data_IF_899233566534
#
_entry.id   IF_899233566534
#
_cell.length_a   1.000
_cell.length_b   1.000
_cell.length_c   1.000
_cell.angle_alpha   90.00
_cell.angle_beta   90.00
_cell.angle_gamma   90.00
#
_symmetry.space_group_name_H-M   'P 1'
#
loop_
_entity.id
_entity.type
_entity.pdbx_description
1 polymer ?
#
# COMPACT_ATOMS: atom_id res chain seq x y z
N UNK A 1 18.37 15.39 1.73
CA UNK A 1 18.66 14.53 0.86
C UNK A 1 19.54 13.67 1.79
N UNK A 2 19.58 12.31 1.77
CA UNK A 2 20.69 11.51 2.63
C UNK A 2 21.97 11.17 1.52
N UNK A 3 22.85 11.20 2.61
CA UNK A 3 24.15 10.44 1.66
C UNK A 3 24.07 9.03 1.41
N UNK A 4 23.70 8.55 1.34
CA UNK A 4 23.20 7.12 1.17
C UNK A 4 22.03 6.52 0.20
N UNK A 5 22.54 6.63 -1.22
CA UNK A 5 21.53 6.38 -1.84
C UNK A 5 20.33 5.87 -1.94
N UNK A 6 20.03 4.70 -1.02
CA UNK A 6 19.31 3.78 -0.70
C UNK A 6 18.53 4.05 0.23
N UNK A 7 18.62 5.32 0.95
CA UNK A 7 18.09 5.97 1.83
C UNK A 7 17.01 7.00 1.76
N UNK A 8 16.97 6.81 -0.03
CA UNK A 8 16.32 8.10 -0.69
C UNK A 8 15.29 7.38 -1.68
N UNK A 9 13.94 8.53 -1.69
CA UNK A 9 13.15 8.44 -2.84
C UNK A 9 13.65 8.90 -4.04
N UNK A 10 13.59 7.95 -5.10
CA UNK A 10 14.15 8.69 -6.30
C UNK A 10 12.75 9.40 -7.16
N UNK A 11 13.36 10.82 -7.66
CA UNK A 11 12.53 11.48 -8.26
C UNK A 11 12.65 11.63 -9.84
N UNK A 12 13.75 12.08 -10.08
CA UNK A 12 14.50 11.97 -11.29
C UNK A 12 15.97 11.25 -11.63
N UNK A 13 16.94 11.16 -12.49
CA UNK A 13 17.81 10.61 -12.17
C UNK A 13 18.82 11.53 -11.58
N UNK A 14 18.68 12.61 -11.04
CA UNK A 14 19.68 13.61 -10.06
C UNK A 14 18.86 14.01 -8.83
N UNK A 15 17.58 14.16 -9.16
CA UNK A 15 16.84 14.37 -8.01
C UNK A 15 16.09 13.44 -6.78
N UNK A 16 16.22 13.30 -5.39
CA UNK A 16 15.89 12.41 -4.55
C UNK A 16 15.40 13.24 -3.48
N UNK A 17 14.22 12.85 -2.97
CA UNK A 17 13.91 12.79 -1.49
C UNK A 17 14.39 11.82 -0.32
N UNK A 18 14.63 12.61 0.76
CA UNK A 18 15.42 11.64 1.82
C UNK A 18 14.37 10.99 2.42
N UNK A 19 13.92 9.56 2.78
CA UNK A 19 13.02 8.79 3.76
C UNK A 19 12.94 8.54 5.20
N UNK A 20 14.40 9.71 5.40
CA UNK A 20 14.61 9.63 7.30
C UNK A 20 12.96 10.89 7.16
N UNK A 21 12.48 10.61 8.34
CA UNK A 21 11.34 11.26 8.72
C UNK A 21 11.66 12.34 9.85
N UNK A 22 12.52 12.02 10.58
CA UNK A 22 13.21 13.15 11.86
C UNK A 22 14.79 13.38 11.13
N UNK A 23 14.51 14.30 10.41
CA UNK A 23 15.85 14.83 10.22
C UNK A 23 16.11 15.94 11.06
N UNK A 24 17.66 16.05 11.36
CA UNK A 24 17.82 17.36 12.58
C UNK A 24 17.27 18.23 12.91
N UNK A 25 17.15 19.00 11.39
CA UNK A 25 16.16 20.49 11.77
C UNK A 25 14.85 20.27 11.05
N UNK A 26 13.48 20.13 12.08
CA UNK A 26 12.24 20.40 11.48
C UNK A 26 11.99 20.52 10.12
N UNK A 27 12.79 21.97 9.86
CA UNK A 27 12.06 22.62 8.56
C UNK A 27 12.37 21.50 7.53
N UNK A 28 13.52 20.49 7.31
CA UNK A 28 13.37 19.94 6.19
C UNK A 28 12.70 18.87 6.41
N UNK A 29 11.75 18.58 7.57
CA UNK A 29 10.86 17.67 7.39
C UNK A 29 9.49 17.87 6.33
N UNK A 30 9.89 16.74 5.11
CA UNK A 30 9.16 17.10 4.17
C UNK A 30 7.99 15.93 4.27
N UNK A 31 6.83 16.42 3.51
CA UNK A 31 5.63 15.40 3.16
C UNK A 31 6.35 14.61 2.17
N UNK A 32 6.32 13.27 2.08
CA UNK A 32 7.06 12.25 1.08
C UNK A 32 5.67 11.95 -0.03
N UNK A 33 4.50 12.13 0.10
CA UNK A 33 3.28 11.93 -0.78
C UNK A 33 4.23 12.77 -2.39
N UNK A 34 4.30 11.83 -3.27
CA UNK A 34 4.82 12.53 -4.93
C UNK A 34 3.44 11.86 -5.83
N UNK A 35 3.01 13.16 -6.73
CA UNK A 35 2.50 13.11 -7.90
C UNK A 35 3.42 12.90 -9.17
N UNK A 36 3.09 12.13 -9.80
CA UNK A 36 3.89 11.44 -11.12
C UNK A 36 2.25 12.56 -12.13
N UNK A 37 2.84 13.44 -12.95
CA UNK A 37 1.75 13.43 -14.00
C UNK A 37 2.45 13.28 -15.50
N UNK A 38 1.89 12.24 -15.85
CA UNK A 38 2.16 12.21 -17.57
C UNK A 38 0.94 11.24 -18.45
N UNK A 39 0.93 11.60 -19.72
CA UNK A 39 0.48 10.51 -20.75
C UNK A 39 0.75 9.24 -20.56
N UNK A 40 -0.60 8.83 -21.39
CA UNK A 40 -0.11 7.12 -21.27
C UNK A 40 1.37 7.31 -22.25
N UNK A 41 1.94 5.82 -21.52
CA UNK A 41 3.28 5.71 -22.49
C UNK A 41 4.35 6.70 -22.30
N UNK A 42 4.05 7.68 -20.72
CA UNK A 42 5.15 8.56 -20.67
C UNK A 42 6.49 8.18 -19.99
N UNK A 43 6.42 6.65 -19.36
CA UNK A 43 7.66 6.29 -18.97
C UNK A 43 7.34 6.01 -17.05
N UNK A 44 6.29 6.68 -16.91
CA UNK A 44 5.89 6.68 -15.21
C UNK A 44 5.89 5.61 -14.26
N UNK A 45 6.02 4.28 -14.78
CA UNK A 45 6.46 3.21 -14.44
C UNK A 45 7.27 2.95 -14.31
N UNK A 46 8.10 3.02 -15.91
CA UNK A 46 9.45 2.85 -15.77
C UNK A 46 10.57 3.66 -15.41
N UNK A 47 10.66 4.78 -15.10
CA UNK A 47 11.24 5.81 -14.63
C UNK A 47 11.55 6.15 -13.04
N UNK A 48 9.86 5.87 -12.67
CA UNK A 48 9.58 6.16 -10.90
C UNK A 48 9.49 4.84 -10.37
N UNK A 49 8.22 4.24 -10.83
CA UNK A 49 8.14 3.49 -10.14
C UNK A 49 8.89 1.63 -9.59
N UNK A 50 9.16 1.61 -10.82
CA UNK A 50 10.41 0.55 -11.43
C UNK A 50 11.54 0.84 -10.16
N UNK A 51 12.65 1.72 -10.44
CA UNK A 51 14.07 2.44 -9.63
C UNK A 51 13.28 2.30 -8.25
N UNK A 52 12.12 3.09 -7.84
CA UNK A 52 11.71 3.10 -6.32
C UNK A 52 11.51 1.65 -6.01
N UNK A 53 11.12 0.71 -6.54
CA UNK A 53 10.43 -0.39 -5.94
C UNK A 53 12.26 -1.34 -5.91
N UNK A 54 12.91 -0.84 -6.77
CA UNK A 54 14.16 -1.82 -7.02
C UNK A 54 15.40 -1.05 -5.92
N UNK A 55 14.72 -0.13 -5.12
CA UNK A 55 15.33 0.29 -3.57
C UNK A 55 15.57 -1.21 -2.89
N UNK A 56 14.74 -1.28 -2.42
CA UNK A 56 14.08 -2.36 -1.59
C UNK A 56 14.31 -1.73 -0.08
N UNK A 57 13.93 -0.34 0.04
CA UNK A 57 14.12 0.12 1.32
C UNK A 57 13.00 0.01 2.33
N UNK A 58 12.06 -0.42 1.59
CA UNK A 58 10.42 -0.75 2.67
C UNK A 58 9.71 -1.54 2.18
N UNK A 59 8.81 -1.71 2.79
CA UNK A 59 7.28 -2.06 2.39
C UNK A 59 6.42 -1.53 1.58
N UNK A 60 6.09 -2.25 0.35
CA UNK A 60 5.37 -2.02 -0.61
C UNK A 60 3.53 -2.24 -1.08
N UNK A 61 2.97 -1.13 -1.11
CA UNK A 61 1.88 -1.35 -1.57
C UNK A 61 1.46 -0.91 -2.75
N UNK A 62 1.54 -1.53 -3.88
CA UNK A 62 1.35 -1.05 -5.30
C UNK A 62 0.07 -1.34 -6.23
N UNK A 63 -0.26 -0.83 -6.85
CA UNK A 63 -1.84 -1.49 -7.73
C UNK A 63 -1.09 -1.13 -9.06
N UNK A 64 -1.23 -2.67 -10.00
CA UNK A 64 -0.64 -2.72 -10.99
C UNK A 64 -1.77 -4.08 -11.88
N UNK A 65 -2.16 -2.95 -12.80
CA UNK A 65 -3.71 -3.14 -13.36
C UNK A 65 -2.64 -4.19 -14.46
N UNK A 66 -1.90 -4.00 -15.30
CA UNK A 66 -1.41 -4.70 -15.96
C UNK A 66 -0.25 -6.23 -15.92
N UNK A 67 -0.29 -6.10 -14.54
CA UNK A 67 0.63 -7.24 -13.55
C UNK A 67 1.96 -7.13 -14.33
N UNK A 68 2.32 -5.99 -14.93
CA UNK A 68 3.90 -6.17 -15.61
C UNK A 68 4.80 -5.86 -14.34
N UNK A 69 4.70 -5.03 -13.32
CA UNK A 69 5.08 -5.17 -12.24
C UNK A 69 5.78 -6.30 -11.44
N UNK A 70 4.77 -6.87 -11.07
CA UNK A 70 4.76 -8.03 -10.69
C UNK A 70 5.90 -9.25 -11.45
N UNK A 71 5.13 -9.13 -12.80
CA UNK A 71 6.32 -10.24 -13.84
C UNK A 71 7.53 -9.34 -13.12
N UNK A 72 8.32 -8.42 -13.55
CA UNK A 72 9.20 -8.13 -13.82
C UNK A 72 10.20 -7.61 -12.78
N UNK A 73 9.87 -7.21 -11.37
CA UNK A 73 10.27 -7.39 -10.08
C UNK A 73 10.31 -8.12 -9.13
N UNK A 74 8.82 -9.16 -8.71
CA UNK A 74 8.81 -10.15 -8.53
C UNK A 74 9.38 -10.71 -8.19
N UNK A 75 10.38 -11.68 -9.05
CA UNK A 75 11.43 -12.54 -8.53
C UNK A 75 12.54 -11.78 -8.10
N UNK A 76 12.80 -10.79 -8.11
CA UNK A 76 14.13 -10.18 -7.46
C UNK A 76 14.04 -9.89 -6.44
N UNK A 77 12.67 -9.37 -6.18
CA UNK A 77 12.06 -8.98 -4.56
C UNK A 77 11.82 -10.22 -3.84
N UNK A 78 11.47 -11.11 -3.96
CA UNK A 78 11.22 -12.33 -3.67
C UNK A 78 12.66 -13.17 -3.01
N UNK A 79 13.38 -12.95 -4.00
CA UNK A 79 15.10 -13.47 -3.70
C UNK A 79 15.47 -12.44 -2.78
N UNK A 80 15.71 -11.14 -2.58
CA UNK A 80 15.82 -10.16 -1.75
C UNK A 80 14.86 -10.69 -0.07
N UNK A 81 14.30 -11.62 -0.22
CA UNK A 81 13.55 -11.65 1.21
C UNK A 81 12.09 -10.77 1.38
N UNK A 82 11.37 -10.32 0.59
CA UNK A 82 10.51 -9.48 0.64
C UNK A 82 9.01 -10.84 0.50
N UNK A 83 7.91 -11.16 1.28
CA UNK A 83 7.27 -11.77 0.75
C UNK A 83 5.92 -11.08 0.23
N UNK A 84 5.53 -11.57 -1.39
CA UNK A 84 4.61 -10.59 -2.04
C UNK A 84 3.61 -11.84 -1.62
N UNK A 85 2.26 -10.99 -1.66
CA UNK A 85 0.83 -10.99 -1.25
C UNK A 85 0.36 -10.27 -2.85
N UNK A 86 -0.40 -10.79 -3.19
CA UNK A 86 -1.33 -10.21 -4.48
C UNK A 86 -2.74 -10.48 -4.33
N UNK A 87 -3.65 -9.29 -4.61
CA UNK A 87 -5.34 -9.38 -4.57
C UNK A 87 -5.20 -9.44 -5.98
N UNK A 88 -6.25 -10.06 -7.10
CA UNK A 88 -6.21 -9.65 -7.86
C UNK A 88 -8.34 -9.71 -8.28
N UNK A 89 -8.39 -8.55 -8.08
CA UNK A 89 -9.92 -8.17 -8.06
C UNK A 89 -11.11 -8.93 -9.26
N UNK A 90 -10.18 -9.08 -10.83
CA UNK A 90 -10.85 -9.52 -11.95
C UNK A 90 -11.03 -11.15 -11.67
N UNK A 91 -10.16 -11.39 -11.25
CA UNK A 91 -10.07 -13.22 -10.88
C UNK A 91 -9.65 -13.63 -9.44
N UNK A 92 -10.33 -13.34 -8.68
CA UNK A 92 -10.42 -13.89 -6.94
C UNK A 92 -9.55 -15.47 -7.08
N UNK A 93 -9.90 -16.19 -7.71
CA UNK A 93 -9.24 -17.80 -7.88
C UNK A 93 -7.68 -17.82 -7.88
N UNK A 94 -7.01 -16.17 -8.10
CA UNK A 94 -5.49 -16.05 -8.65
C UNK A 94 -5.32 -15.16 -7.55
N UNK A 95 -6.01 -15.09 -6.33
CA UNK A 95 -5.59 -14.29 -5.50
C UNK A 95 -4.73 -14.98 -4.34
N UNK A 96 -4.08 -14.23 -3.27
CA UNK A 96 -3.42 -14.97 -2.08
C UNK A 96 -4.69 -14.94 -1.01
N UNK A 97 -5.25 -16.07 -0.07
CA UNK A 97 -5.91 -15.71 0.66
C UNK A 97 -5.61 -15.23 2.19
N UNK A 98 -6.31 -14.42 2.36
CA UNK A 98 -6.24 -13.48 3.46
C UNK A 98 -6.82 -14.05 4.45
N UNK A 99 -6.49 -14.64 6.10
CA UNK A 99 -7.56 -14.92 6.89
C UNK A 99 -7.24 -13.66 8.03
N UNK A 100 -8.39 -13.14 8.12
CA UNK A 100 -7.98 -11.51 9.32
C UNK A 100 -8.63 -11.88 10.58
N UNK A 101 -8.37 -13.27 10.58
CA UNK A 101 -8.63 -13.87 12.29
C UNK A 101 -7.30 -14.29 12.55
N UNK A 102 -6.35 -14.43 11.47
CA UNK A 102 -4.87 -14.52 11.87
C UNK A 102 -4.02 -13.38 12.54
N UNK A 103 -4.36 -12.11 12.80
CA UNK A 103 -4.23 -10.84 13.19
C UNK A 103 -5.05 -10.72 14.40
N UNK A 104 -5.86 -11.31 14.91
CA UNK A 104 -6.50 -10.77 16.19
C UNK A 104 -5.24 -11.21 17.70
N UNK A 105 -4.91 -10.35 17.90
CA UNK A 105 -4.30 -10.63 19.28
C UNK A 105 -4.53 -10.24 20.40
N UNK A 106 -5.71 -9.18 20.33
CA UNK A 106 -7.00 -8.42 21.43
C UNK A 106 -7.97 -8.03 21.08
N UNK A 107 -8.72 -8.34 22.24
CA UNK A 107 -9.87 -7.45 21.86
C UNK A 107 -10.23 -6.90 21.55
N UNK A 108 -9.30 -5.61 21.88
CA UNK A 108 -9.27 -4.45 20.67
C UNK A 108 -9.65 -4.69 19.37
N UNK A 109 -8.99 -5.41 18.82
CA UNK A 109 -8.59 -6.20 17.22
C UNK A 109 -10.12 -6.56 16.60
N UNK A 110 -10.21 -7.47 17.66
CA UNK A 110 -11.86 -7.93 17.58
C UNK A 110 -12.92 -7.04 16.63
N UNK A 111 -13.14 -5.65 17.88
CA UNK A 111 -13.52 -4.69 17.62
C UNK A 111 -13.48 -3.64 16.06
N UNK A 112 -12.08 -3.81 15.84
CA UNK A 112 -11.66 -2.84 14.81
C UNK A 112 -12.24 -3.54 13.56
N UNK A 113 -12.27 -4.94 13.59
CA UNK A 113 -12.52 -6.18 12.63
C UNK A 113 -13.62 -6.05 12.02
N UNK A 114 -14.67 -6.07 13.18
CA UNK A 114 -15.65 -5.77 13.09
C UNK A 114 -16.82 -4.43 12.58
N UNK A 115 -16.08 -3.37 13.28
CA UNK A 115 -16.12 -2.09 12.31
C UNK A 115 -15.82 -2.35 11.25
N UNK A 116 -14.68 -2.38 11.03
CA UNK A 116 -14.08 -2.25 9.25
C UNK A 116 -15.08 -3.52 8.64
N UNK A 117 -15.90 -4.40 9.01
CA UNK A 117 -16.39 -5.38 8.24
C UNK A 117 -18.02 -4.69 8.04
N UNK A 118 -18.05 -3.75 9.36
CA UNK A 118 -19.62 -3.42 8.86
C UNK A 118 -19.74 -2.12 8.03
N UNK A 119 -18.74 -1.42 8.28
CA UNK A 119 -18.16 0.07 7.46
C UNK A 119 -18.26 -0.41 5.88
N UNK A 120 -17.61 -1.35 5.38
CA UNK A 120 -17.39 -2.14 4.04
C UNK A 120 -18.64 -2.58 3.70
N UNK A 121 -20.04 -3.27 4.67
CA UNK A 121 -20.71 -3.78 4.09
C UNK A 121 -21.68 -2.64 3.90
N UNK A 122 -21.95 -1.52 4.78
CA UNK A 122 -22.62 -0.21 4.80
C UNK A 122 -22.97 0.01 3.11
N UNK A 123 -21.84 -0.02 2.08
CA UNK A 123 -21.37 0.88 0.77
C UNK A 123 -21.66 1.84 0.75
N UNK A 124 -20.92 2.74 -0.22
CA UNK A 124 -21.37 3.99 -0.60
C UNK A 124 -22.98 5.01 -0.97
N UNK A 125 -23.69 4.01 -0.94
CA UNK A 125 -24.95 4.45 -1.01
C UNK A 125 -25.74 3.89 -0.09
N UNK A 126 -26.50 5.07 0.56
CA UNK A 126 -28.28 4.90 1.13
C UNK A 126 -27.72 4.17 2.07
N UNK A 127 -29.05 4.96 3.78
CA UNK A 127 -29.10 4.90 4.69
C UNK A 127 -30.28 3.58 4.53
N UNK A 128 -29.49 2.55 4.84
CA UNK A 128 -30.07 1.20 4.76
C UNK A 128 -29.23 0.81 6.26
N UNK A 129 -30.28 0.36 6.87
CA UNK A 129 -29.34 -0.71 7.83
C UNK A 129 -29.11 0.17 9.56
N UNK A 130 -29.34 1.28 9.96
CA UNK A 130 -28.67 1.87 11.20
C UNK A 130 -29.75 0.99 12.31
N UNK A 131 -31.22 0.18 11.71
CA UNK A 131 -32.10 -0.34 12.30
C UNK A 131 -31.95 -1.82 12.97
N UNK A 132 -30.54 -2.60 12.19
CA UNK A 132 -31.06 -3.71 12.26
C UNK A 132 -29.59 -4.54 13.24
N UNK A 133 -28.89 -3.56 13.45
CA UNK A 133 -27.31 -3.88 14.32
C UNK A 133 -27.79 -3.46 15.58
N UNK A 134 -28.71 -2.18 15.75
CA UNK A 134 -28.75 -1.44 17.31
C UNK A 134 -30.02 -2.13 17.64
N UNK A 135 -30.89 -2.87 17.21
CA UNK A 135 -31.52 -3.77 17.60
C UNK A 135 -31.13 -5.31 18.12
N UNK A 136 -29.63 -5.52 17.75
CA UNK A 136 -29.50 -7.56 17.75
C UNK A 136 -28.36 -6.96 18.95
N UNK A 137 -28.02 -5.41 19.12
CA UNK A 137 -26.83 -5.01 21.06
C UNK A 137 -27.51 -4.96 21.44
N UNK A 138 -28.76 -4.72 22.01
CA UNK A 138 -30.03 -4.55 23.16
C UNK A 138 -30.35 -5.19 23.67
N UNK A 139 -30.25 -6.41 23.69
CA UNK A 139 -30.98 -7.67 23.86
C UNK A 139 -29.93 -8.90 24.46
#
# INVERSE_FOLDING_TARGET
MDDEFRNNLLLTQTERITMNSRPKNPQYARNKNVLVVGGSGSGKTRFFVKPNLMQMHSSYVVTDPKVSLLHETGKMLEKNGYDIKTLNTINFKKSMKYNPFAYIHSEKDILKLVEALIQNMKGSGEKAGEDFWVSATCS
#
